data_IF_517278563077
#
_entry.id   IF_517278563077
#
_cell.length_a   1.000
_cell.length_b   1.000
_cell.length_c   1.000
_cell.angle_alpha   90.00
_cell.angle_beta   90.00
_cell.angle_gamma   90.00
#
_symmetry.space_group_name_H-M   'P 1'
#
loop_
_entity.id
_entity.type
_entity.pdbx_description
1 polymer ?
#
# COMPACT_ATOMS: atom_id res chain seq x y z
N UNK A 1 -13.23 13.67 23.03
CA UNK A 1 -13.12 13.65 21.28
C UNK A 1 -13.95 14.54 20.61
N UNK A 2 -13.33 16.31 20.41
CA UNK A 2 -14.11 16.84 19.42
C UNK A 2 -14.92 16.45 18.05
N UNK A 3 -16.20 16.76 18.40
CA UNK A 3 -16.49 15.65 16.87
C UNK A 3 -15.62 16.11 15.57
N UNK A 4 -15.62 17.34 15.39
CA UNK A 4 -14.34 17.39 13.72
C UNK A 4 -13.08 16.24 13.75
N UNK A 5 -12.36 16.37 14.99
CA UNK A 5 -11.34 15.28 15.14
C UNK A 5 -11.79 13.84 15.08
N UNK A 6 -12.82 13.70 15.66
CA UNK A 6 -13.34 11.95 15.29
C UNK A 6 -13.47 11.72 14.04
N UNK A 7 -13.83 12.92 13.17
CA UNK A 7 -14.77 12.58 11.70
C UNK A 7 -13.23 12.59 11.24
N UNK A 8 -12.07 13.60 11.44
CA UNK A 8 -10.85 13.70 10.65
C UNK A 8 -10.04 12.57 10.83
N UNK A 9 -10.02 11.53 12.21
CA UNK A 9 -9.03 10.23 12.54
C UNK A 9 -9.63 8.89 12.20
N UNK A 10 -11.17 9.27 11.32
CA UNK A 10 -11.86 8.52 11.10
C UNK A 10 -11.99 8.61 9.16
N UNK A 11 -11.52 9.44 8.88
CA UNK A 11 -11.29 9.94 7.03
C UNK A 11 -9.94 9.69 6.98
N UNK A 12 -8.90 9.50 7.47
CA UNK A 12 -7.60 9.34 7.86
C UNK A 12 -7.45 7.53 7.81
N UNK A 13 -8.16 7.15 8.82
CA UNK A 13 -8.20 5.59 8.82
C UNK A 13 -8.71 4.86 7.40
N UNK A 14 -9.71 5.55 7.07
CA UNK A 14 -10.72 4.94 5.69
C UNK A 14 -9.95 5.22 4.31
N UNK A 15 -8.98 6.29 4.27
CA UNK A 15 -7.90 6.53 3.13
C UNK A 15 -6.80 5.53 3.26
N UNK A 16 -6.38 4.98 4.54
CA UNK A 16 -5.30 4.02 4.57
C UNK A 16 -6.07 2.64 4.51
N UNK A 17 -7.15 2.04 4.52
CA UNK A 17 -7.85 1.31 4.02
C UNK A 17 -8.07 1.22 2.39
N UNK A 18 -8.16 2.32 2.02
CA UNK A 18 -8.09 1.92 0.33
C UNK A 18 -6.74 2.14 -0.06
N UNK A 19 -5.60 2.57 0.57
CA UNK A 19 -4.10 2.34 -0.25
C UNK A 19 -3.59 0.65 0.14
N UNK A 20 -4.53 0.33 1.41
CA UNK A 20 -4.23 -1.45 1.66
C UNK A 20 -4.75 -1.87 0.54
N UNK A 21 -6.17 -1.85 0.30
CA UNK A 21 -6.77 -2.24 -0.99
C UNK A 21 -6.25 -2.36 -2.22
N UNK A 22 -5.39 -1.02 -2.76
CA UNK A 22 -4.64 -0.92 -4.16
C UNK A 22 -3.48 -1.46 -3.95
N UNK A 23 -2.91 -1.75 -2.58
CA UNK A 23 -1.73 -2.26 -2.63
C UNK A 23 -2.11 -4.10 -2.91
N UNK A 24 -3.25 -4.39 -2.51
CA UNK A 24 -3.48 -6.18 -2.67
C UNK A 24 -3.58 -6.35 -4.17
N UNK A 25 -4.68 -5.12 -4.97
CA UNK A 25 -4.73 -4.88 -6.00
C UNK A 25 -3.55 -5.16 -7.11
N UNK A 26 -2.04 -4.17 -6.29
CA UNK A 26 -0.81 -4.27 -7.11
C UNK A 26 -0.22 -5.42 -7.46
N UNK A 27 -0.39 -6.07 -5.99
CA UNK A 27 0.07 -7.53 -5.80
C UNK A 27 -0.20 -8.15 -6.69
N UNK A 28 -1.69 -8.28 -6.81
CA UNK A 28 -2.30 -9.80 -7.74
C UNK A 28 -2.37 -9.49 -9.01
N UNK A 29 -1.67 -7.89 -10.06
CA UNK A 29 -1.27 -7.85 -10.91
C UNK A 29 -0.03 -8.40 -11.23
N UNK A 30 1.24 -7.70 -9.92
CA UNK A 30 2.40 -8.47 -10.30
C UNK A 30 2.16 -9.91 -10.27
N UNK A 31 1.55 -11.01 -9.09
CA UNK A 31 1.71 -12.25 -9.05
C UNK A 31 0.86 -12.81 -10.42
N UNK A 32 0.13 -12.30 -11.22
CA UNK A 32 -1.00 -12.15 -12.89
C UNK A 32 0.56 -12.05 -13.77
N UNK A 33 1.19 -11.02 -13.69
CA UNK A 33 2.67 -10.66 -14.23
C UNK A 33 3.62 -11.96 -14.60
N UNK A 34 4.04 -11.93 -13.19
CA UNK A 34 4.94 -12.72 -12.95
C UNK A 34 4.85 -14.25 -13.84
N UNK A 35 3.58 -14.91 -13.59
CA UNK A 35 2.75 -16.35 -14.15
C UNK A 35 2.79 -16.05 -16.07
N UNK A 36 2.90 -15.00 -16.06
CA UNK A 36 3.29 -15.26 -18.29
C UNK A 36 4.19 -15.34 -18.22
N UNK A 37 5.46 -15.77 -17.13
CA UNK A 37 6.84 -15.72 -17.92
C UNK A 37 6.98 -17.10 -18.46
N UNK A 38 7.46 -17.02 -20.12
CA UNK A 38 7.90 -18.23 -20.69
C UNK A 38 8.82 -19.31 -20.28
N UNK A 39 8.83 -20.55 -19.72
CA UNK A 39 9.90 -21.13 -19.97
C UNK A 39 10.78 -21.68 -21.59
N UNK A 40 11.87 -21.86 -21.18
CA UNK A 40 12.73 -22.33 -23.47
C UNK A 40 11.79 -23.02 -23.50
N UNK A 41 11.44 -24.07 -22.62
CA UNK A 41 10.92 -25.21 -23.56
C UNK A 41 9.40 -24.75 -23.94
N UNK A 42 8.31 -24.24 -23.37
CA UNK A 42 7.11 -23.36 -23.65
C UNK A 42 7.56 -22.51 -25.31
N UNK A 43 8.62 -21.92 -25.63
CA UNK A 43 8.52 -20.73 -26.30
C UNK A 43 9.19 -21.59 -28.22
N UNK A 44 9.93 -22.63 -27.76
CA UNK A 44 9.77 -22.85 -29.33
C UNK A 44 11.05 -22.27 -30.08
N UNK A 45 9.97 -21.77 -31.27
CA UNK A 45 10.64 -21.07 -32.77
C UNK A 45 10.47 -19.71 -32.03
N UNK A 46 10.06 -19.21 -31.14
CA UNK A 46 10.28 -17.66 -30.60
C UNK A 46 11.05 -17.40 -29.30
N UNK A 47 12.58 -18.33 -29.09
CA UNK A 47 13.28 -18.69 -28.50
C UNK A 47 13.83 -17.32 -28.56
N UNK A 48 14.20 -16.42 -29.79
CA UNK A 48 14.62 -14.77 -29.36
C UNK A 48 14.21 -14.16 -28.52
N UNK A 49 12.68 -13.91 -28.57
CA UNK A 49 11.96 -13.72 -28.20
C UNK A 49 11.65 -13.44 -26.25
N UNK A 50 11.98 -14.43 -25.95
CA UNK A 50 11.49 -15.07 -24.67
C UNK A 50 12.54 -14.46 -23.56
N UNK A 51 13.12 -13.97 -23.94
CA UNK A 51 14.65 -13.18 -23.14
C UNK A 51 13.81 -11.76 -23.34
N UNK A 52 13.84 -11.22 -24.02
CA UNK A 52 12.69 -9.44 -23.80
C UNK A 52 11.50 -9.71 -23.38
N UNK A 53 11.24 -10.69 -23.43
CA UNK A 53 9.67 -10.62 -23.01
C UNK A 53 9.82 -11.28 -21.49
N UNK A 54 10.94 -11.87 -21.07
CA UNK A 54 11.01 -12.16 -19.82
C UNK A 54 12.01 -11.00 -19.13
N UNK A 55 12.51 -10.00 -19.98
CA UNK A 55 12.65 -9.11 -19.04
C UNK A 55 11.18 -7.94 -19.09
N UNK A 56 10.85 -7.88 -19.89
CA UNK A 56 9.85 -6.39 -19.48
C UNK A 56 8.68 -7.75 -18.58
N UNK A 57 8.23 -8.82 -18.76
CA UNK A 57 7.41 -9.30 -17.72
C UNK A 57 8.50 -9.13 -16.10
N UNK A 58 9.54 -9.20 -15.95
CA UNK A 58 10.50 -9.17 -14.89
C UNK A 58 10.34 -7.44 -14.20
N UNK A 59 10.22 -6.44 -15.16
CA UNK A 59 10.24 -5.34 -15.31
C UNK A 59 8.92 -4.82 -14.72
N UNK A 60 7.55 -5.73 -14.86
CA UNK A 60 6.39 -5.03 -14.58
C UNK A 60 6.47 -5.53 -13.29
N UNK A 61 6.63 -6.89 -13.24
CA UNK A 61 6.40 -7.71 -11.39
C UNK A 61 7.33 -6.75 -10.59
N UNK A 62 8.47 -6.47 -10.69
CA UNK A 62 9.44 -5.69 -10.00
C UNK A 62 8.58 -4.07 -9.73
N UNK A 63 8.04 -3.26 -10.61
CA UNK A 63 7.03 -2.43 -10.34
C UNK A 63 5.93 -2.20 -9.85
N UNK A 64 5.59 -3.74 -9.71
CA UNK A 64 4.28 -3.94 -8.58
C UNK A 64 4.35 -4.12 -7.70
N UNK A 65 5.84 -4.71 -7.47
CA UNK A 65 6.37 -4.80 -5.75
C UNK A 65 6.93 -3.70 -5.45
N UNK A 66 6.80 -2.57 -5.92
CA UNK A 66 7.53 -1.84 -5.57
C UNK A 66 6.32 -0.66 -5.38
N UNK A 67 5.20 -0.67 -6.28
CA UNK A 67 3.97 -0.10 -5.83
C UNK A 67 3.35 0.09 -4.51
N UNK A 68 3.38 -1.74 -4.95
CA UNK A 68 2.80 -2.35 -3.11
C UNK A 68 3.48 -2.02 -1.99
N UNK A 69 4.74 -2.28 -1.64
CA UNK A 69 5.42 -1.46 -0.71
C UNK A 69 5.07 0.15 -0.42
N UNK A 70 5.25 1.08 -0.77
CA UNK A 70 4.81 2.35 -1.33
C UNK A 70 3.29 2.27 -0.96
N UNK A 71 2.77 1.95 -1.31
CA UNK A 71 1.07 1.99 -1.18
C UNK A 71 0.76 1.79 0.70
N UNK A 72 1.54 0.71 0.64
CA UNK A 72 1.61 0.22 2.09
C UNK A 72 2.16 1.14 3.23
N UNK A 73 3.41 1.79 2.64
CA UNK A 73 3.85 2.86 3.43
C UNK A 73 2.64 4.04 3.53
N UNK A 74 2.40 4.25 2.42
CA UNK A 74 1.26 5.63 2.65
C UNK A 74 0.12 5.65 3.71
N UNK A 75 -0.35 3.83 3.88
CA UNK A 75 -1.25 3.63 4.63
C UNK A 75 -1.34 3.78 6.11
N UNK A 76 -0.27 3.57 5.92
CA UNK A 76 1.00 3.34 8.22
C UNK A 76 0.90 4.75 8.05
N UNK A 77 1.54 5.55 7.21
CA UNK A 77 1.60 7.20 7.30
C UNK A 77 0.21 7.83 7.81
N UNK A 78 -0.54 7.81 7.55
CA UNK A 78 -1.79 8.10 7.29
C UNK A 78 -2.83 7.49 8.61
N UNK A 79 -2.38 5.62 9.09
CA UNK A 79 -2.67 5.76 10.26
C UNK A 79 -1.85 6.10 11.70
N UNK A 80 -0.59 6.16 11.54
CA UNK A 80 0.44 7.00 12.24
C UNK A 80 -0.16 7.99 12.82
N UNK A 81 -0.33 9.03 11.82
CA UNK A 81 -1.17 10.31 12.08
C UNK A 81 -2.65 10.05 12.76
N UNK A 82 -3.49 9.45 12.39
CA UNK A 82 -4.62 9.62 12.86
C UNK A 82 -4.30 9.26 14.57
N UNK A 83 -3.12 7.96 14.80
CA UNK A 83 -3.24 7.49 16.15
C UNK A 83 -2.25 8.96 16.84
N UNK A 84 -1.12 9.87 15.99
CA UNK A 84 -0.94 10.55 16.69
C UNK A 84 -2.21 12.27 17.37
N UNK A 85 -2.66 12.33 16.41
CA UNK A 85 -4.62 13.48 17.15
C UNK A 85 -5.08 12.60 18.00
N UNK A 86 -5.31 11.20 18.16
CA UNK A 86 -5.94 10.77 19.45
C UNK A 86 -5.10 10.90 20.78
N UNK A 87 -3.69 10.71 20.43
CA UNK A 87 -2.99 10.68 21.67
C UNK A 87 -2.86 12.05 22.01
N UNK A 88 -2.23 13.10 21.32
CA UNK A 88 -2.25 14.50 21.76
C UNK A 88 -3.99 14.82 22.19
N UNK A 89 -4.76 14.39 22.10
CA UNK A 89 -6.29 15.24 22.31
C UNK A 89 -6.70 13.99 24.02
N UNK A 90 -5.90 13.04 24.26
CA UNK A 90 -6.02 12.11 25.38
C UNK A 90 -5.28 12.94 26.60
N UNK A 91 -4.24 13.53 25.58
CA UNK A 91 -3.14 14.12 26.69
C UNK A 91 -3.50 15.52 26.92
N UNK A 92 -4.50 16.22 25.84
CA UNK A 92 -5.05 17.39 26.59
C UNK A 92 -5.85 17.74 27.51
N UNK A 93 -7.52 16.08 27.07
CA UNK A 93 -8.02 16.02 28.02
C UNK A 93 -7.59 15.91 29.43
N UNK A 94 -6.85 15.16 29.93
CA UNK A 94 -6.49 14.88 30.92
C UNK A 94 -5.59 15.77 31.40
N UNK A 95 -4.66 16.53 31.25
CA UNK A 95 -4.25 17.90 31.61
C UNK A 95 -5.30 19.02 31.73
N UNK A 96 -6.26 19.23 30.90
CA UNK A 96 -7.48 20.01 31.94
C UNK A 96 -7.88 19.77 32.81
N UNK A 97 -8.41 18.62 33.28
CA UNK A 97 -8.76 17.69 34.28
C UNK A 97 -7.81 18.25 34.88
N UNK A 98 -6.71 18.15 35.14
CA UNK A 98 -5.54 17.77 36.72
C UNK A 98 -6.15 20.01 37.56
N UNK A 99 -6.24 20.81 36.01
CA UNK A 99 -5.81 22.05 36.04
C UNK A 99 -6.99 22.58 36.86
N UNK A 100 -8.19 22.14 36.78
CA UNK A 100 -9.61 22.71 36.59
C UNK A 100 -10.55 21.57 37.14
#
# INVERSE_FOLDING_TARGET
MSPILKVLTQTLRSEAGVWDAQAEAIADAGNKADGLHLNRIEAGVFQAFVTAYGTTTGEVVARCREGEARMKEIANALRKVAGNYDKTEAEGAALFKQIF
#
